data_IF_671049793217
#
_entry.id   IF_671049793217
#
_cell.length_a   1.000
_cell.length_b   1.000
_cell.length_c   1.000
_cell.angle_alpha   90.00
_cell.angle_beta   90.00
_cell.angle_gamma   90.00
#
_symmetry.space_group_name_H-M   'P 1'
#
loop_
_entity.id
_entity.type
_entity.pdbx_description
1 polymer ?
#
# COMPACT_ATOMS: atom_id res chain seq x y z
N UNK A 1 25.21 -10.16 14.28
CA UNK A 1 25.17 -9.79 13.03
C UNK A 1 23.79 -8.71 13.02
N UNK A 2 24.21 -7.15 12.85
CA UNK A 2 23.06 -6.16 13.09
C UNK A 2 21.73 -6.56 11.86
N UNK A 3 20.58 -7.31 12.26
CA UNK A 3 19.82 -7.14 10.89
C UNK A 3 19.32 -5.34 10.61
N UNK A 4 20.01 -5.95 9.25
CA UNK A 4 19.75 -4.06 8.77
C UNK A 4 18.17 -3.96 8.67
N UNK A 5 17.86 -2.16 9.62
CA UNK A 5 16.46 -1.58 9.55
C UNK A 5 15.93 -2.17 8.40
N UNK A 6 14.36 -2.56 8.56
CA UNK A 6 13.43 -2.08 7.38
C UNK A 6 13.17 -0.86 6.99
N UNK A 7 13.74 -0.54 5.54
CA UNK A 7 13.25 1.26 5.71
C UNK A 7 11.43 0.87 4.61
N UNK A 8 10.81 1.88 4.75
CA UNK A 8 9.41 2.20 4.10
C UNK A 8 9.02 4.14 3.90
N UNK A 9 9.31 3.91 2.39
CA UNK A 9 9.09 4.92 2.25
C UNK A 9 7.32 5.00 1.79
N UNK A 10 7.08 6.43 1.56
CA UNK A 10 5.65 7.03 1.65
C UNK A 10 5.81 8.01 0.28
N UNK A 11 4.82 7.91 -0.41
CA UNK A 11 4.36 8.95 -1.02
C UNK A 11 3.24 10.01 -0.07
N UNK A 12 3.35 11.10 -0.50
CA UNK A 12 2.33 12.18 0.71
C UNK A 12 1.31 11.57 -0.31
N UNK A 13 0.79 12.39 -1.35
CA UNK A 13 -0.49 12.77 -1.22
C UNK A 13 -1.34 11.83 -1.68
N UNK A 14 -2.64 11.39 -1.34
CA UNK A 14 -3.34 10.67 -1.05
C UNK A 14 -2.75 9.34 -0.82
N UNK A 15 -1.80 9.67 -0.44
CA UNK A 15 -1.08 8.18 0.38
C UNK A 15 -1.35 8.37 1.93
N UNK A 16 -0.72 9.33 2.69
CA UNK A 16 -0.45 9.53 4.04
C UNK A 16 -1.44 10.74 4.38
N UNK A 17 -1.77 11.73 3.69
CA UNK A 17 -2.39 12.84 3.40
C UNK A 17 -3.36 13.17 2.69
N UNK A 18 -4.22 14.44 2.90
CA UNK A 18 -4.79 14.64 1.91
C UNK A 18 -4.72 16.34 2.11
N UNK A 19 -4.70 17.33 1.03
CA UNK A 19 -4.41 18.65 1.59
C UNK A 19 -5.27 19.36 0.57
N UNK A 20 -6.34 20.14 1.05
CA UNK A 20 -7.40 20.30 0.81
C UNK A 20 -7.45 22.20 0.98
N UNK A 21 -7.19 23.10 -0.26
CA UNK A 21 -7.16 24.31 -0.53
C UNK A 21 -8.22 25.27 -0.89
N UNK A 22 -9.03 24.90 -2.16
CA UNK A 22 -10.34 25.58 -2.90
C UNK A 22 -11.36 25.49 -2.02
N UNK A 23 -12.21 26.24 -2.77
CA UNK A 23 -13.91 26.27 -1.96
C UNK A 23 -14.60 25.24 -2.22
N UNK A 24 -14.06 24.54 -3.57
CA UNK A 24 -14.71 23.36 -3.88
C UNK A 24 -14.34 21.49 -2.66
N UNK A 25 -13.29 21.55 -2.98
CA UNK A 25 -12.39 20.48 -1.96
C UNK A 25 -13.61 21.30 -0.28
N UNK A 26 -12.88 22.47 0.21
CA UNK A 26 -13.20 22.55 1.94
C UNK A 26 -14.74 22.17 1.86
N UNK A 27 -15.49 22.90 1.01
CA UNK A 27 -16.93 22.38 0.97
C UNK A 27 -16.94 21.19 0.94
N UNK A 28 -16.48 20.23 0.19
CA UNK A 28 -16.57 18.36 0.14
C UNK A 28 -16.34 18.02 1.87
N UNK A 29 -15.26 18.11 2.26
CA UNK A 29 -14.59 18.10 3.78
C UNK A 29 -15.90 18.45 4.65
N UNK A 30 -16.38 19.52 4.47
CA UNK A 30 -17.63 20.30 5.22
C UNK A 30 -18.38 19.34 4.94
N UNK A 31 -19.01 18.66 4.16
CA UNK A 31 -20.02 17.55 4.64
C UNK A 31 -19.46 16.00 4.59
N UNK A 32 -18.40 15.82 4.38
CA UNK A 32 -17.99 14.63 4.53
C UNK A 32 -17.78 14.34 6.23
N UNK A 33 -16.94 15.33 6.80
CA UNK A 33 -17.35 15.61 8.53
C UNK A 33 -18.40 15.17 9.01
N UNK A 34 -19.83 15.80 8.25
CA UNK A 34 -20.82 15.44 8.95
C UNK A 34 -21.08 13.58 8.68
N UNK A 35 -20.70 13.39 7.29
CA UNK A 35 -21.02 11.76 7.29
C UNK A 35 -20.33 10.75 7.87
N UNK A 36 -19.12 11.58 8.21
CA UNK A 36 -18.46 10.59 8.96
C UNK A 36 -17.78 11.11 10.10
N UNK A 37 -18.41 11.47 11.34
CA UNK A 37 -18.16 12.10 12.33
C UNK A 37 -16.63 11.76 13.21
N UNK A 38 -15.69 12.21 13.48
CA UNK A 38 -14.66 11.33 14.66
C UNK A 38 -13.57 10.71 13.81
N UNK A 39 -14.06 10.61 12.03
CA UNK A 39 -13.50 9.44 11.17
C UNK A 39 -11.95 9.82 10.21
N UNK A 40 -11.41 10.94 10.41
CA UNK A 40 -10.61 11.58 9.89
C UNK A 40 -10.04 12.53 10.97
N UNK A 41 -8.89 12.32 11.51
CA UNK A 41 -7.97 13.71 12.24
C UNK A 41 -7.85 14.66 10.64
N UNK A 42 -8.01 15.98 11.23
CA UNK A 42 -7.63 16.40 10.54
C UNK A 42 -6.63 18.06 11.14
N UNK A 43 -5.71 19.12 10.69
CA UNK A 43 -5.73 20.26 10.68
C UNK A 43 -6.22 20.99 9.75
N UNK A 44 -7.44 22.06 10.49
CA UNK A 44 -8.29 23.40 9.57
C UNK A 44 -7.77 24.49 10.03
N UNK A 45 -7.92 25.01 9.10
CA UNK A 45 -7.42 26.47 9.21
C UNK A 45 -8.69 27.15 8.11
N UNK A 46 -8.38 28.92 7.81
CA UNK A 46 -9.71 29.23 6.91
C UNK A 46 -8.88 29.44 5.70
N UNK A 47 -7.90 28.61 5.63
CA UNK A 47 -7.25 28.46 3.90
C UNK A 47 -6.97 27.22 3.66
N UNK A 48 -6.99 25.85 4.57
CA UNK A 48 -7.16 24.74 4.08
C UNK A 48 -7.34 23.54 5.34
N UNK A 49 -7.85 22.73 4.75
CA UNK A 49 -7.57 21.30 5.66
C UNK A 49 -6.50 20.52 5.14
N UNK A 50 -5.62 19.73 6.23
CA UNK A 50 -4.71 18.56 5.96
C UNK A 50 -5.34 17.64 6.94
N UNK A 51 -5.93 16.68 5.55
CA UNK A 51 -6.03 15.41 6.45
C UNK A 51 -5.42 14.33 6.64
N UNK A 52 -5.23 13.60 7.83
CA UNK A 52 -4.16 12.48 8.35
C UNK A 52 -5.11 11.52 7.46
N UNK A 53 -4.72 10.16 7.02
CA UNK A 53 -4.88 9.58 6.84
C UNK A 53 -5.42 8.26 7.86
N UNK A 54 -6.49 7.41 8.41
CA UNK A 54 -6.46 6.69 9.57
C UNK A 54 -5.73 5.88 9.75
N UNK A 55 -4.82 6.21 11.02
CA UNK A 55 -4.02 5.21 11.64
C UNK A 55 -2.45 5.63 11.71
N UNK A 56 -2.51 6.46 10.50
CA UNK A 56 -0.75 6.98 10.24
C UNK A 56 -0.31 7.30 11.57
N UNK A 57 -0.58 8.05 12.61
CA UNK A 57 0.26 7.95 13.88
C UNK A 57 0.64 6.91 14.58
N UNK A 58 -0.61 5.62 14.72
CA UNK A 58 -0.14 4.66 15.10
C UNK A 58 0.90 3.83 14.34
N UNK A 59 0.96 3.99 13.21
CA UNK A 59 2.37 3.32 12.53
C UNK A 59 3.48 3.97 12.38
N UNK A 60 3.27 5.18 12.81
CA UNK A 60 4.60 5.72 13.10
C UNK A 60 5.54 5.64 14.51
N UNK A 61 4.37 5.32 15.21
CA UNK A 61 4.79 5.03 16.69
C UNK A 61 5.39 3.48 16.91
N UNK A 62 4.71 2.87 15.64
CA UNK A 62 5.17 1.10 15.88
C UNK A 62 6.27 1.00 15.13
N UNK A 63 6.58 2.00 13.75
CA UNK A 63 8.22 1.81 13.50
C UNK A 63 8.70 2.01 13.99
N UNK A 64 8.96 3.50 15.11
CA UNK A 64 9.64 3.86 16.06
C UNK A 64 9.92 2.74 17.11
N UNK A 65 8.91 2.14 17.60
CA UNK A 65 9.07 1.03 18.39
C UNK A 65 9.80 0.07 18.39
N UNK A 66 9.95 -0.28 16.53
CA UNK A 66 10.14 -1.08 15.92
C UNK A 66 11.84 -1.27 15.40
N UNK A 67 12.14 0.03 15.49
CA UNK A 67 13.51 0.36 14.32
C UNK A 67 13.21 0.04 12.79
N UNK A 68 12.38 0.56 12.56
CA UNK A 68 11.65 0.99 11.37
C UNK A 68 12.27 2.20 10.42
N UNK A 69 13.00 2.21 9.83
CA UNK A 69 12.91 3.66 8.91
C UNK A 69 11.83 4.05 8.01
N UNK A 70 11.50 5.28 8.48
CA UNK A 70 10.75 6.27 7.43
C UNK A 70 10.94 7.17 6.79
N UNK A 71 10.23 7.17 5.59
CA UNK A 71 11.24 7.89 4.82
C UNK A 71 9.67 8.59 3.89
N UNK A 72 10.28 9.83 2.68
CA UNK A 72 8.90 10.35 1.82
C UNK A 72 10.32 10.41 0.86
N UNK A 73 9.10 9.88 -0.08
CA UNK A 73 9.14 10.82 -1.68
C UNK A 73 8.01 10.88 -2.51
N UNK A 74 8.02 12.22 -2.60
CA UNK A 74 6.54 13.02 -3.04
C UNK A 74 7.00 13.50 -4.77
N UNK A 75 5.99 14.06 -5.42
CA UNK A 75 6.03 15.26 -6.55
C UNK A 75 5.82 16.19 -6.31
N UNK A 76 5.30 16.46 -4.70
CA UNK A 76 5.08 17.85 -3.92
C UNK A 76 7.08 18.52 -4.09
N UNK A 77 6.79 19.55 -4.31
CA UNK A 77 8.23 20.33 -4.08
C UNK A 77 9.23 20.39 -2.31
N UNK A 78 10.65 20.82 -2.27
CA UNK A 78 10.66 20.89 -1.32
C UNK A 78 10.29 21.51 0.02
N UNK A 79 10.00 23.05 -0.26
CA UNK A 79 8.75 23.45 0.72
C UNK A 79 7.36 22.92 0.69
N UNK A 80 7.09 22.32 0.00
CA UNK A 80 5.69 21.10 0.54
C UNK A 80 5.82 20.13 1.35
N UNK A 81 7.14 19.50 0.82
CA UNK A 81 7.26 18.14 1.91
C UNK A 81 7.72 18.39 2.92
N UNK A 82 8.42 19.76 3.05
CA UNK A 82 8.86 20.30 4.62
C UNK A 82 7.25 20.43 5.44
N UNK A 83 6.55 21.19 4.57
CA UNK A 83 5.41 21.94 5.39
C UNK A 83 4.99 20.42 6.07
N UNK A 84 4.38 19.39 5.19
CA UNK A 84 3.86 18.33 5.64
C UNK A 84 4.69 17.67 6.79
N UNK A 85 6.21 17.53 6.36
CA UNK A 85 6.53 16.94 7.34
C UNK A 85 6.67 17.66 8.51
N UNK A 86 6.01 18.84 8.94
CA UNK A 86 6.34 20.09 10.41
C UNK A 86 4.77 19.48 10.86
N UNK A 87 3.96 19.61 9.84
CA UNK A 87 2.24 19.64 10.10
C UNK A 87 2.22 17.55 10.97
N UNK A 88 2.81 16.66 10.25
CA UNK A 88 2.85 15.37 10.51
C UNK A 88 3.60 15.27 12.54
N UNK A 89 4.66 16.02 12.13
CA UNK A 89 5.09 16.10 13.46
C UNK A 89 4.05 16.43 14.48
N UNK A 90 3.88 17.61 14.16
CA UNK A 90 2.52 18.69 14.81
C UNK A 90 1.77 17.41 15.66
N UNK A 91 0.93 16.69 14.41
CA UNK A 91 -0.09 15.96 14.48
C UNK A 91 0.35 14.74 15.67
N UNK A 92 1.41 14.35 15.40
CA UNK A 92 1.69 13.18 16.27
C UNK A 92 2.55 13.20 17.73
N UNK A 93 2.75 14.87 17.87
CA UNK A 93 2.72 15.42 19.07
C UNK A 93 4.38 14.92 18.96
N UNK A 94 5.23 14.93 18.35
CA UNK A 94 6.90 15.10 18.28
C UNK A 94 7.85 15.60 18.21
N UNK A 95 9.06 16.02 18.61
CA UNK A 95 9.99 17.57 18.25
C UNK A 95 11.03 16.74 17.37
N UNK A 96 11.03 15.29 17.21
CA UNK A 96 12.28 14.81 16.00
C UNK A 96 11.56 14.33 14.96
N UNK A 97 12.22 14.75 13.95
CA UNK A 97 11.69 14.21 12.44
C UNK A 97 11.58 13.30 12.03
N UNK A 98 10.34 11.91 12.41
CA UNK A 98 10.19 10.78 12.55
C UNK A 98 10.76 9.80 11.09
N UNK A 99 11.30 11.19 9.96
CA UNK A 99 11.88 10.71 8.82
C UNK A 99 13.36 10.79 8.53
N UNK A 100 13.89 9.13 7.90
CA UNK A 100 15.01 9.30 7.72
C UNK A 100 15.42 10.23 6.13
N UNK A 101 14.88 10.46 5.50
CA UNK A 101 15.19 11.50 3.94
C UNK A 101 13.82 11.55 3.54
N UNK A 102 13.46 12.81 3.05
CA UNK A 102 12.54 13.53 2.38
C UNK A 102 13.18 13.71 1.13
N UNK A 103 12.55 13.07 -0.16
CA UNK A 103 12.77 12.89 -1.20
C UNK A 103 11.49 14.02 -2.43
N UNK A 104 11.82 15.16 -3.24
CA UNK A 104 10.88 15.83 -3.82
C UNK A 104 10.61 15.58 -5.10
N UNK A 105 10.18 16.10 -5.96
CA UNK A 105 10.30 16.22 -7.35
C UNK A 105 11.68 16.53 -7.58
N UNK A 106 12.59 17.60 -7.19
CA UNK A 106 13.87 17.35 -7.68
C UNK A 106 14.93 16.20 -7.98
N UNK A 107 14.45 14.80 -6.78
CA UNK A 107 15.07 13.59 -7.01
C UNK A 107 14.62 13.02 -8.21
N UNK A 108 13.05 13.26 -8.20
CA UNK A 108 12.60 12.61 -10.04
C UNK A 108 13.29 13.02 -10.62
N UNK A 109 12.83 14.38 -11.13
CA UNK A 109 13.50 15.07 -12.23
C UNK A 109 15.06 14.40 -12.29
N UNK A 110 16.28 14.19 -11.39
CA UNK A 110 17.20 13.71 -11.82
C UNK A 110 17.52 12.79 -12.25
N UNK A 111 16.62 11.24 -11.38
CA UNK A 111 16.58 10.29 -11.36
C UNK A 111 15.76 10.07 -13.15
N UNK A 112 14.90 10.70 -13.69
CA UNK A 112 14.34 10.96 -15.61
C UNK A 112 15.65 11.25 -16.45
N UNK A 113 16.07 12.79 -15.85
CA UNK A 113 17.12 12.76 -16.64
C UNK A 113 18.27 11.72 -16.72
N UNK A 114 18.35 10.86 -15.77
CA UNK A 114 19.76 9.93 -15.81
C UNK A 114 18.99 8.63 -16.68
N UNK A 115 18.13 8.51 -17.42
CA UNK A 115 16.91 7.01 -17.54
C UNK A 115 16.96 6.05 -16.92
N UNK A 116 16.61 7.10 -15.23
CA UNK A 116 15.93 5.72 -14.39
C UNK A 116 14.28 6.16 -14.79
N UNK A 117 13.34 5.69 -14.00
CA UNK A 117 12.02 5.36 -13.80
C UNK A 117 11.68 6.58 -12.64
N UNK A 118 10.31 6.89 -12.26
CA UNK A 118 9.97 7.88 -11.13
C UNK A 118 10.11 6.71 -10.02
N UNK A 119 10.32 7.07 -9.16
CA UNK A 119 10.57 7.10 -7.21
C UNK A 119 11.33 5.83 -7.50
N UNK A 120 12.54 5.41 -8.23
CA UNK A 120 13.16 4.52 -8.49
C UNK A 120 14.14 3.78 -7.31
N UNK A 121 13.60 3.07 -6.66
CA UNK A 121 14.12 2.65 -5.51
C UNK A 121 15.83 2.21 -5.64
N UNK A 122 16.75 2.26 -6.92
CA UNK A 122 18.10 2.37 -7.38
C UNK A 122 18.55 3.08 -6.64
N UNK A 123 17.80 4.50 -6.33
CA UNK A 123 18.91 5.66 -5.90
C UNK A 123 19.03 5.54 -4.55
N UNK A 124 17.45 4.62 -3.70
CA UNK A 124 18.17 4.76 -2.56
C UNK A 124 19.20 3.93 -2.00
N UNK A 125 19.63 2.72 -3.00
CA UNK A 125 20.17 1.94 -2.75
C UNK A 125 21.83 2.57 -3.17
N UNK A 126 21.85 3.00 -3.88
CA UNK A 126 22.85 4.29 -4.39
C UNK A 126 23.27 5.52 -3.00
N UNK A 127 22.31 5.73 -2.74
CA UNK A 127 22.30 7.01 -1.47
C UNK A 127 22.78 6.58 -0.46
N UNK A 128 22.36 5.63 0.27
CA UNK A 128 22.75 4.66 1.44
C UNK A 128 23.20 3.00 1.29
N UNK A 129 24.34 3.12 0.78
CA UNK A 129 24.75 2.03 0.49
C UNK A 129 25.12 1.16 1.91
N UNK A 130 25.37 -0.09 1.68
CA UNK A 130 25.57 -0.93 3.26
C UNK A 130 23.95 -0.73 4.26
N UNK A 131 22.95 0.32 3.65
CA UNK A 131 22.11 0.05 4.87
C UNK A 131 20.66 -0.47 4.18
N UNK A 132 20.86 0.01 2.51
CA UNK A 132 18.77 -0.15 2.24
C UNK A 132 19.35 -1.05 1.28
N UNK A 133 19.03 -1.77 0.48
CA UNK A 133 18.75 -3.31 -0.59
C UNK A 133 17.50 -3.21 -0.83
N UNK A 134 17.14 -4.48 -1.99
CA UNK A 134 15.91 -4.97 -2.59
C UNK A 134 15.75 -5.79 -1.53
N UNK A 135 16.22 -6.39 -0.07
CA UNK A 135 15.78 -6.96 0.69
C UNK A 135 15.06 -6.62 2.07
N UNK A 136 15.33 -5.33 1.98
CA UNK A 136 14.43 -4.55 3.02
C UNK A 136 14.05 -3.03 2.51
N UNK A 137 13.70 -2.40 1.88
CA UNK A 137 13.41 -1.16 1.46
C UNK A 137 11.95 -1.87 0.72
N UNK A 138 11.07 -0.98 0.80
CA UNK A 138 9.63 -1.01 0.49
C UNK A 138 8.77 0.44 0.03
N UNK A 139 8.78 0.82 -0.72
CA UNK A 139 7.95 1.78 -1.86
C UNK A 139 6.31 1.78 -1.31
N UNK A 140 5.86 2.65 -0.87
CA UNK A 140 4.08 2.21 -0.59
C UNK A 140 4.00 4.18 -1.57
N UNK A 141 2.91 3.56 -2.37
CA UNK A 141 2.72 4.71 -3.30
C UNK A 141 0.69 4.59 -3.78
N UNK A 142 -0.38 5.15 -4.25
CA UNK A 142 -1.38 5.39 -4.62
C UNK A 142 -1.02 5.04 -6.22
N UNK A 143 -0.29 6.00 -6.76
CA UNK A 143 0.14 5.82 -8.15
C UNK A 143 0.56 4.62 -8.60
N UNK A 144 -0.05 3.56 -9.62
CA UNK A 144 0.44 2.54 -10.18
C UNK A 144 1.48 2.58 -11.00
N UNK A 145 1.63 3.56 -11.54
CA UNK A 145 2.86 3.70 -12.27
C UNK A 145 3.96 3.86 -11.93
N UNK A 146 4.68 4.34 -10.27
CA UNK A 146 5.99 4.03 -9.56
C UNK A 146 5.63 2.59 -8.77
N UNK A 147 5.33 1.61 -8.86
CA UNK A 147 4.83 0.72 -7.99
C UNK A 147 5.58 -0.23 -9.33
N UNK A 148 4.94 -0.29 -10.74
CA UNK A 148 5.02 -1.52 -11.58
C UNK A 148 6.09 -1.87 -12.29
N UNK A 149 6.78 -1.03 -12.38
CA UNK A 149 7.91 -1.00 -12.93
C UNK A 149 8.77 -1.68 -12.26
N UNK A 150 9.92 -2.25 -13.18
CA UNK A 150 10.68 -3.61 -12.90
C UNK A 150 11.60 -3.25 -11.69
N UNK A 151 12.18 -2.09 -11.53
CA UNK A 151 12.39 -1.91 -10.13
C UNK A 151 11.97 -1.58 -8.96
N UNK A 152 10.69 -1.46 -9.08
CA UNK A 152 10.41 -1.36 -7.45
C UNK A 152 8.99 -2.51 -7.47
N UNK A 153 8.78 -2.91 -8.71
CA UNK A 153 7.13 -4.15 -8.57
C UNK A 153 7.40 -5.04 -7.46
N UNK A 154 8.75 -5.30 -7.13
CA UNK A 154 8.75 -6.81 -6.23
C UNK A 154 9.39 -5.79 -4.67
N UNK A 155 9.33 -4.62 -4.91
CA UNK A 155 9.49 -3.82 -3.46
C UNK A 155 8.51 -2.33 -3.25
N UNK A 156 7.43 -2.64 -3.79
CA UNK A 156 6.19 -1.82 -3.68
C UNK A 156 5.12 -2.37 -2.95
N UNK A 157 4.06 -1.15 -2.37
CA UNK A 157 3.17 -1.76 -2.31
C UNK A 157 1.93 -0.32 -2.67
N UNK A 158 1.39 -0.84 -3.79
CA UNK A 158 0.16 -0.26 -4.40
C UNK A 158 -1.13 -0.03 -3.15
N UNK A 159 -1.40 1.21 -2.84
CA UNK A 159 -2.55 1.78 -1.97
C UNK A 159 -3.77 1.93 -2.92
N UNK A 160 -5.35 2.01 -1.89
CA UNK A 160 -5.94 2.87 -2.45
C UNK A 160 -5.83 4.55 -2.26
N UNK A 161 -6.14 5.11 -3.11
CA UNK A 161 -6.31 6.47 -3.06
C UNK A 161 -7.26 7.20 -1.38
N UNK A 162 -6.04 7.98 -1.01
CA UNK A 162 -6.80 8.67 -0.09
C UNK A 162 -7.01 10.36 -0.50
N UNK A 163 -8.79 10.18 -0.92
CA UNK A 163 -9.04 11.34 -1.99
C UNK A 163 -10.66 11.20 -1.25
N UNK A 164 -11.15 12.20 -0.44
CA UNK A 164 -12.63 12.05 0.14
C UNK A 164 -13.12 12.93 -0.62
N UNK A 165 -12.59 13.70 -2.02
CA UNK A 165 -13.39 14.30 -3.26
C UNK A 165 -13.48 12.96 -4.45
N UNK A 166 -13.01 11.89 -4.45
CA UNK A 166 -13.16 10.68 -5.17
C UNK A 166 -13.88 9.56 -4.98
N UNK A 167 -14.63 9.82 -3.72
CA UNK A 167 -15.58 8.89 -2.77
C UNK A 167 -14.68 7.92 -2.26
N UNK A 168 -13.58 7.99 -1.89
CA UNK A 168 -12.87 7.30 -0.69
C UNK A 168 -14.22 7.40 0.54
N UNK A 169 -14.00 6.17 1.46
CA UNK A 169 -14.48 6.11 2.42
C UNK A 169 -13.86 5.47 3.60
N UNK A 170 -13.84 6.29 5.02
CA UNK A 170 -13.26 5.88 6.15
C UNK A 170 -13.42 4.81 6.87
N UNK A 171 -14.71 4.10 6.81
CA UNK A 171 -14.88 2.85 7.56
C UNK A 171 -14.32 1.73 7.16
N UNK A 172 -14.14 1.71 5.65
CA UNK A 172 -13.08 0.49 5.24
C UNK A 172 -11.70 0.75 4.99
N UNK A 173 -11.26 2.29 5.44
CA UNK A 173 -9.73 1.90 5.45
C UNK A 173 -8.96 1.65 6.21
N UNK A 174 -8.08 0.32 6.07
CA UNK A 174 -7.31 -0.34 6.87
C UNK A 174 -5.78 -0.47 6.54
N UNK A 175 -5.70 0.63 5.57
CA UNK A 175 -3.97 0.61 4.83
C UNK A 175 -2.98 0.93 5.58
N UNK A 176 -2.71 1.73 7.10
CA UNK A 176 -1.36 1.95 7.27
C UNK A 176 -1.54 0.31 8.64
N UNK A 177 -3.23 0.09 9.27
CA UNK A 177 -3.33 -1.65 9.70
C UNK A 177 -2.51 -2.61 9.16
N UNK A 178 -2.75 -2.48 8.16
CA UNK A 178 -2.35 -3.59 7.15
C UNK A 178 -0.73 -3.44 6.39
N UNK A 179 -0.42 -2.00 6.79
CA UNK A 179 0.63 -1.81 6.34
C UNK A 179 2.15 -2.58 7.54
N UNK A 180 1.22 -2.12 8.91
CA UNK A 180 1.67 -2.15 9.96
C UNK A 180 2.03 -3.99 10.02
N UNK A 181 1.04 -4.78 9.44
CA UNK A 181 0.87 -6.05 9.79
C UNK A 181 1.81 -7.19 8.61
N UNK A 182 2.29 -6.37 7.89
CA UNK A 182 3.20 -6.26 6.45
C UNK A 182 4.18 -6.67 7.23
N UNK A 183 4.87 -5.28 7.36
CA UNK A 183 6.08 -5.03 8.12
C UNK A 183 6.76 -5.97 9.28
N UNK A 184 5.58 -6.02 10.19
CA UNK A 184 5.79 -7.20 11.55
C UNK A 184 6.27 -8.40 10.36
N UNK A 185 5.05 -9.16 9.77
CA UNK A 185 5.56 -10.57 8.99
C UNK A 185 7.04 -10.29 8.71
N UNK A 186 7.14 -9.26 7.35
CA UNK A 186 8.43 -9.19 6.83
C UNK A 186 9.93 -9.12 7.53
N UNK A 187 10.09 -8.46 8.66
CA UNK A 187 11.13 -8.54 10.05
C UNK A 187 11.30 -9.47 10.57
N UNK A 188 10.36 -10.74 10.16
CA UNK A 188 10.70 -11.77 11.15
C UNK A 188 10.60 -13.00 10.10
N UNK A 189 11.23 -12.82 8.73
CA UNK A 189 10.91 -13.53 7.81
C UNK A 189 12.19 -13.26 7.03
N UNK A 190 13.12 -14.49 6.95
CA UNK A 190 14.66 -14.48 6.42
C UNK A 190 14.04 -14.30 4.95
N UNK A 191 15.12 -12.58 4.55
CA UNK A 191 14.67 -12.40 2.91
C UNK A 191 16.43 -13.00 2.07
N UNK A 192 16.25 -13.51 1.08
CA UNK A 192 17.14 -13.64 0.20
C UNK A 192 17.67 -13.06 -1.40
N UNK A 193 16.30 -12.09 -1.57
CA UNK A 193 15.69 -11.60 -2.36
C UNK A 193 14.98 -10.63 -2.56
N UNK A 194 14.73 -9.49 -3.34
CA UNK A 194 13.27 -8.41 -3.01
C UNK A 194 12.12 -8.97 -2.27
N UNK A 195 12.03 -7.98 -0.88
CA UNK A 195 10.94 -7.75 0.06
C UNK A 195 9.66 -8.58 -0.66
N UNK A 196 8.97 -8.63 -1.35
CA UNK A 196 7.63 -9.04 -2.24
C UNK A 196 8.46 -10.39 -3.66
N UNK A 197 9.40 -10.83 -3.92
CA UNK A 197 9.66 -11.93 -4.68
C UNK A 197 8.70 -12.78 -4.23
N UNK A 198 8.18 -13.40 -4.86
CA UNK A 198 7.29 -14.92 -4.91
C UNK A 198 7.24 -15.76 -3.54
N UNK A 199 8.54 -15.67 -3.39
CA UNK A 199 9.14 -16.55 -2.41
C UNK A 199 8.73 -16.32 -1.18
N UNK A 200 9.30 -15.34 -1.16
CA UNK A 200 9.22 -13.99 0.46
C UNK A 200 7.77 -13.46 0.88
N UNK A 201 7.03 -13.56 -0.17
CA UNK A 201 5.45 -13.63 -0.21
C UNK A 201 4.72 -15.01 0.06
N UNK A 202 5.41 -15.39 0.00
CA UNK A 202 4.93 -16.96 0.56
C UNK A 202 5.27 -17.20 1.73
N UNK A 203 6.74 -17.34 2.09
CA UNK A 203 7.08 -17.75 3.25
C UNK A 203 6.47 -16.06 4.91
N UNK A 204 6.41 -15.35 4.49
CA UNK A 204 5.96 -14.24 5.30
C UNK A 204 5.13 -14.20 5.52
N UNK A 205 3.82 -15.13 4.70
CA UNK A 205 2.51 -15.68 4.66
C UNK A 205 1.51 -14.14 4.67
N UNK A 206 2.09 -12.97 3.73
CA UNK A 206 1.48 -12.11 2.80
C UNK A 206 0.92 -12.68 1.61
N UNK A 207 0.83 -13.71 1.25
CA UNK A 207 0.29 -13.76 0.21
C UNK A 207 -1.48 -13.18 -0.40
N UNK A 208 -2.05 -13.10 0.38
CA UNK A 208 -3.50 -12.28 0.62
C UNK A 208 -3.20 -10.93 -0.19
N UNK A 209 -2.23 -10.52 -0.22
CA UNK A 209 -1.88 -8.91 -1.01
C UNK A 209 -0.97 -9.06 -1.97
N UNK A 210 -0.71 -10.19 -1.82
CA UNK A 210 0.08 -10.60 -3.79
C UNK A 210 -1.21 -10.54 -4.66
N UNK A 211 -1.72 -9.38 -5.86
CA UNK A 211 -2.61 -9.46 -6.84
C UNK A 211 -1.90 -9.35 -7.98
N UNK A 212 -2.34 -10.34 -8.58
CA UNK A 212 -2.48 -10.23 -10.22
C UNK A 212 -3.12 -8.85 -10.81
N UNK A 213 -2.12 -8.02 -11.69
CA UNK A 213 -3.08 -6.73 -12.37
C UNK A 213 -2.61 -7.20 -14.18
N UNK A 214 -2.88 -6.48 -14.80
CA UNK A 214 -2.64 -6.28 -16.33
C UNK A 214 -1.88 -4.80 -16.63
N UNK A 215 -1.19 -4.97 -17.27
CA UNK A 215 -0.50 -3.41 -17.24
C UNK A 215 0.12 -3.31 -18.54
N UNK A 216 -0.48 -2.74 -19.66
CA UNK A 216 -0.65 -2.50 -20.94
C UNK A 216 -0.36 -4.06 -21.60
N UNK A 217 -1.38 -4.67 -21.18
CA UNK A 217 -2.16 -6.16 -21.86
C UNK A 217 -0.97 -6.85 -21.66
N UNK A 218 0.17 -6.77 -20.37
CA UNK A 218 1.36 -7.62 -19.42
C UNK A 218 0.77 -8.20 -18.40
N UNK A 219 1.06 -9.35 -17.57
CA UNK A 219 0.28 -9.58 -16.34
C UNK A 219 1.65 -9.04 -15.74
N UNK A 220 1.45 -8.42 -14.29
CA UNK A 220 2.40 -7.98 -13.24
C UNK A 220 1.42 -8.57 -11.99
N UNK A 221 2.23 -9.31 -11.25
CA UNK A 221 2.02 -9.85 -9.68
C UNK A 221 2.46 -8.21 -9.01
N UNK A 222 1.85 -7.54 -8.39
CA UNK A 222 2.10 -6.50 -7.47
C UNK A 222 1.02 -6.62 -5.47
N UNK A 223 1.92 -6.55 -4.69
CA UNK A 223 1.61 -6.20 -3.59
C UNK A 223 0.61 -4.87 -3.29
N UNK A 224 -0.52 -5.14 -2.78
CA UNK A 224 -1.36 -4.38 -3.30
C UNK A 224 -2.33 -4.09 -1.93
N UNK A 225 -2.71 -3.39 -1.37
CA UNK A 225 -4.20 -2.67 -0.37
C UNK A 225 -5.33 -1.70 -0.90
N UNK A 226 -6.33 -2.37 -0.29
CA UNK A 226 -7.60 -1.39 -0.69
C UNK A 226 -8.09 -1.35 -2.61
N UNK A 227 -8.84 -0.47 -2.50
CA UNK A 227 -9.05 -0.81 -4.20
C UNK A 227 -8.41 0.22 -4.51
N UNK A 228 -7.46 -0.05 -5.35
CA UNK A 228 -6.80 0.74 -6.01
C UNK A 228 -7.43 1.10 -7.32
N UNK A 229 -7.10 2.55 -7.64
CA UNK A 229 -7.48 2.62 -9.09
C UNK A 229 -7.12 2.32 -10.43
N UNK A 230 -7.67 2.17 -11.25
CA UNK A 230 -7.99 1.41 -12.70
C UNK A 230 -8.09 2.32 -13.75
N UNK A 231 -7.48 2.04 -14.94
CA UNK A 231 -7.48 2.36 -15.93
C UNK A 231 -7.61 1.55 -17.02
N UNK A 232 -7.02 1.99 -18.26
CA UNK A 232 -7.54 1.26 -19.82
C UNK A 232 -6.16 0.24 -19.60
N UNK A 233 -4.71 0.63 -19.47
CA UNK A 233 -4.01 0.28 -19.03
C UNK A 233 -3.39 -0.49 -17.89
N UNK A 234 -3.90 0.12 -16.61
CA UNK A 234 -3.77 -0.65 -15.43
C UNK A 234 -5.15 -0.93 -15.15
N UNK A 235 -5.07 -2.64 -14.73
CA UNK A 235 -6.98 -3.34 -14.50
C UNK A 235 -6.29 -4.39 -13.65
N UNK A 236 -7.26 -5.02 -12.37
CA UNK A 236 -7.09 -6.24 -12.06
C UNK A 236 -7.34 -7.65 -13.31
N UNK A 237 -6.43 -8.51 -13.64
CA UNK A 237 -6.25 -9.93 -13.76
C UNK A 237 -7.92 -9.94 -13.89
N UNK A 238 -8.43 -10.53 -14.67
CA UNK A 238 -9.80 -11.08 -14.93
C UNK A 238 -9.53 -12.69 -14.53
N UNK A 239 -10.15 -13.33 -13.14
CA UNK A 239 -10.62 -13.99 -12.52
C UNK A 239 -10.98 -15.16 -13.57
N UNK A 240 -10.00 -15.73 -14.17
CA UNK A 240 -10.38 -17.03 -14.86
C UNK A 240 -11.61 -17.86 -14.05
N UNK A 241 -13.23 -17.53 -14.74
CA UNK A 241 -13.69 -18.52 -13.61
C UNK A 241 -13.48 -20.03 -14.01
N UNK A 242 -13.33 -20.77 -12.58
CA UNK A 242 -12.76 -22.20 -12.20
C UNK A 242 -14.10 -22.58 -12.88
N UNK A 243 -13.54 -23.30 -14.16
CA UNK A 243 -14.84 -24.15 -14.53
C UNK A 243 -15.32 -24.83 -13.90
N UNK A 244 -16.71 -24.80 -13.17
CA UNK A 244 -17.96 -25.70 -12.29
C UNK A 244 -16.94 -27.11 -12.43
N UNK A 245 -16.40 -27.74 -11.93
CA UNK A 245 -15.40 -29.04 -11.45
C UNK A 245 -17.23 -29.78 -12.01
N UNK A 246 -17.50 -30.15 -12.97
CA UNK A 246 -18.98 -31.28 -13.18
C UNK A 246 -18.60 -32.14 -12.16
N UNK A 247 -19.13 -32.21 -11.13
CA UNK A 247 -19.72 -33.40 -10.38
C UNK A 247 -20.15 -34.70 -11.24
N UNK A 248 -19.06 -35.68 -11.61
CA UNK A 248 -19.48 -36.88 -12.26
C UNK A 248 -20.30 -37.18 -11.69
N UNK A 249 -21.91 -37.67 -11.83
CA UNK A 249 -22.85 -38.48 -10.90
C UNK A 249 -22.63 -39.47 -10.89
N UNK A 250 -22.22 -40.16 -9.34
CA UNK A 250 -22.13 -41.12 -9.08
C UNK A 250 -23.00 -41.98 -9.13
N UNK A 251 -23.44 -43.22 -10.29
CA UNK A 251 -24.05 -43.87 -10.61
C UNK A 251 -24.93 -44.34 -9.17
N UNK A 252 -26.24 -44.35 -9.37
CA UNK A 252 -26.76 -44.90 -7.91
C UNK A 252 -27.10 -46.42 -8.27
N UNK A 253 -26.64 -47.51 -7.67
CA UNK A 253 -26.97 -48.61 -7.65
C UNK A 253 -28.22 -49.15 -7.15
N UNK A 254 -29.00 -49.36 -7.84
CA UNK A 254 -30.30 -50.07 -7.32
C UNK A 254 -30.03 -51.14 -7.44
N UNK A 255 -29.82 -51.80 -5.82
CA UNK A 255 -30.26 -53.19 -5.63
C UNK A 255 -31.21 -53.19 -4.80
N UNK A 256 -32.11 -54.19 -6.25
CA UNK A 256 -33.49 -54.73 -5.10
C UNK A 256 -33.21 -56.04 -4.49
N UNK A 257 -33.38 -56.18 -3.27
CA UNK A 257 -33.93 -56.69 -2.40
C UNK A 257 -35.17 -57.44 -2.57
N UNK A 258 -35.28 -58.71 -2.61
CA UNK A 258 -36.57 -59.65 -2.90
C UNK A 258 -36.90 -59.90 -0.91
N UNK A 259 -37.76 -59.89 -0.34
CA UNK A 259 -38.26 -60.76 0.94
C UNK A 259 -39.11 -61.31 0.50
N UNK A 260 -38.94 -62.80 0.97
CA UNK A 260 -39.80 -63.91 1.21
C UNK A 260 -41.12 -63.47 1.28
N UNK A 261 -42.65 -64.51 0.89
CA UNK A 261 -43.64 -64.66 1.22
C UNK A 261 -43.47 -65.47 2.94
N UNK A 262 -43.80 -65.36 3.81
CA UNK A 262 -44.25 -66.10 4.76
C UNK A 262 -45.67 -65.63 5.34
N UNK A 263 -46.75 -66.96 4.84
CA UNK A 263 -48.32 -67.44 5.52
C UNK A 263 -48.10 -67.87 6.96
N UNK A 264 -49.26 -67.19 7.61
CA UNK A 264 -49.67 -67.70 8.39
C UNK A 264 -51.21 -66.83 8.21
#
# INVERSE_FOLDING_TARGET
>A
MNIPNLCIIFDIDETMVQYLHNPTSMNKWETYKKLYPNKIEAHETAKYALLFRPGLRDFIQFAKANSIDIAIWTYGNESYSKFIESEIMSYIGIDNNPFTFVYSIKEIKEDLANGMEEKDLRRVYQAFPEKYTATNTILVDNRAANIFHESNRENGILVESFDITAGYSPNNDTMFHNIKGICGKIRNTPLDNSVFSEINVNRSGIRKYYKKYIVNGTPVSLVSEGTVDHDSDFYPEPKTKRGKKKTRGRPKNNNRKTRHKHSV
#
